data_IF_789090031086
#
_entry.id   IF_789090031086
#
_cell.length_a   1.000
_cell.length_b   1.000
_cell.length_c   1.000
_cell.angle_alpha   90.00
_cell.angle_beta   90.00
_cell.angle_gamma   90.00
#
_symmetry.space_group_name_H-M   'P 1'
#
loop_
_entity.id
_entity.type
_entity.pdbx_description
1 polymer ?
#
# COMPACT_ATOMS: atom_id res chain seq x y z
N UNK A 1 15.64 -4.48 -13.88
CA UNK A 1 16.31 -4.30 -13.00
C UNK A 1 17.27 -5.41 -12.15
N UNK A 2 18.11 -5.05 -11.58
CA UNK A 2 18.77 -6.38 -11.29
C UNK A 2 18.52 -6.67 -9.62
N UNK A 3 17.67 -7.43 -9.19
CA UNK A 3 17.12 -6.85 -7.94
C UNK A 3 17.98 -6.89 -6.61
N UNK A 4 19.31 -6.75 -7.07
CA UNK A 4 20.49 -6.61 -5.86
C UNK A 4 20.66 -5.33 -5.47
N UNK A 5 20.28 -4.73 -6.18
CA UNK A 5 20.76 -3.09 -6.34
C UNK A 5 19.61 -2.04 -5.19
N UNK A 6 18.25 -2.72 -4.93
CA UNK A 6 16.85 -2.37 -4.16
C UNK A 6 17.80 -1.64 -2.93
N UNK A 7 16.82 -0.37 -2.36
CA UNK A 7 17.14 -0.56 -1.21
C UNK A 7 16.12 -0.86 -0.59
N UNK A 8 17.12 -1.36 1.13
CA UNK A 8 15.71 -2.59 1.86
C UNK A 8 14.30 -2.19 2.14
N UNK A 9 14.35 -0.54 1.99
CA UNK A 9 13.04 -0.24 2.04
C UNK A 9 12.30 0.02 0.59
N UNK A 10 12.91 -0.03 -0.52
CA UNK A 10 12.20 -0.64 -1.36
C UNK A 10 11.78 -2.30 -1.67
N UNK A 11 12.58 -3.12 -1.49
CA UNK A 11 11.87 -4.25 -1.33
C UNK A 11 11.04 -4.70 -0.47
N UNK A 12 11.06 -3.93 0.49
CA UNK A 12 9.56 -4.53 1.71
C UNK A 12 8.51 -3.87 1.34
N UNK A 13 8.79 -2.56 0.79
CA UNK A 13 7.34 -1.86 -0.45
C UNK A 13 7.35 -2.50 -1.42
N UNK A 14 7.83 -3.10 -1.92
CA UNK A 14 7.57 -4.32 -3.19
C UNK A 14 6.61 -5.25 -3.06
N UNK A 15 7.21 -5.81 -2.01
CA UNK A 15 6.49 -6.70 -0.93
C UNK A 15 5.38 -6.59 -0.88
N UNK A 16 4.82 -5.24 -0.12
CA UNK A 16 4.06 -4.87 0.70
C UNK A 16 2.77 -4.84 -0.63
N UNK A 17 2.98 -4.84 -1.98
CA UNK A 17 3.03 -3.83 -3.33
C UNK A 17 2.11 -5.48 -3.41
N UNK A 18 2.69 -6.29 -3.77
CA UNK A 18 2.21 -7.60 -4.25
C UNK A 18 1.27 -8.80 -3.21
N UNK A 19 1.57 -8.07 -1.89
CA UNK A 19 0.30 -8.66 -1.22
C UNK A 19 -0.71 -7.72 -1.08
N UNK A 20 -0.55 -6.85 -1.48
CA UNK A 20 -1.77 -6.02 -1.68
C UNK A 20 -2.43 -6.73 -3.28
N UNK A 21 -2.18 -6.43 -4.34
CA UNK A 21 -2.24 -6.92 -5.52
C UNK A 21 -2.89 -8.67 -5.29
N UNK A 22 -2.30 -9.41 -4.43
CA UNK A 22 -2.63 -10.45 -4.71
C UNK A 22 -4.16 -10.62 -3.42
N UNK A 23 -4.03 -9.54 -2.23
CA UNK A 23 -5.51 -9.16 -1.34
C UNK A 23 -6.75 -8.59 -1.82
N UNK A 24 -6.42 -8.20 -3.69
CA UNK A 24 -7.41 -7.82 -4.00
C UNK A 24 -7.92 -7.95 -4.72
N UNK A 25 -7.40 -9.63 -5.39
CA UNK A 25 -7.69 -10.50 -6.59
C UNK A 25 -8.08 -11.76 -5.94
N UNK A 26 -7.24 -12.13 -4.60
CA UNK A 26 -7.76 -13.25 -4.31
C UNK A 26 -9.33 -13.94 -3.92
N UNK A 27 -9.84 -12.88 -2.65
CA UNK A 27 -11.11 -12.73 -2.41
C UNK A 27 -12.32 -12.83 -3.16
N UNK A 28 -12.24 -12.37 -4.33
CA UNK A 28 -13.02 -11.77 -5.62
C UNK A 28 -13.46 -13.53 -6.39
N UNK A 29 -12.58 -14.28 -6.31
CA UNK A 29 -12.49 -15.27 -7.23
C UNK A 29 -13.20 -16.67 -6.91
N UNK A 30 -13.64 -16.48 -5.78
CA UNK A 30 -13.95 -17.83 -5.01
C UNK A 30 -15.27 -17.54 -4.88
N UNK A 31 -15.98 -16.13 -4.83
CA UNK A 31 -17.19 -15.99 -4.59
C UNK A 31 -18.42 -15.88 -5.57
N UNK A 32 -18.24 -14.95 -6.96
CA UNK A 32 -19.41 -14.97 -7.92
C UNK A 32 -19.96 -14.08 -7.57
N UNK A 33 -19.83 -13.30 -6.53
CA UNK A 33 -20.52 -11.94 -6.42
C UNK A 33 -19.98 -11.06 -6.68
N UNK A 34 -20.90 -10.65 -8.08
CA UNK A 34 -21.01 -9.33 -8.60
C UNK A 34 -20.34 -7.80 -8.22
N UNK A 35 -19.15 -7.18 -9.01
CA UNK A 35 -18.76 -5.94 -8.32
C UNK A 35 -19.90 -4.85 -7.92
N UNK A 36 -20.44 -5.03 -7.11
CA UNK A 36 -21.06 -4.74 -6.62
C UNK A 36 -20.85 -3.04 -6.20
N UNK A 37 -20.78 -2.30 -7.30
CA UNK A 37 -20.45 -0.93 -6.94
C UNK A 37 -18.51 -0.34 -6.17
N UNK A 38 -18.98 -0.79 -4.49
CA UNK A 38 -17.48 -0.28 -3.98
C UNK A 38 -16.44 -1.32 -4.51
N UNK A 39 -16.21 -2.98 -4.94
CA UNK A 39 -15.03 -3.67 -5.42
C UNK A 39 -14.23 -2.83 -6.57
N UNK A 40 -14.77 -2.13 -7.28
CA UNK A 40 -14.34 -1.47 -8.29
C UNK A 40 -13.06 -0.34 -8.03
N UNK A 41 -13.25 0.32 -6.94
CA UNK A 41 -12.52 1.47 -6.67
C UNK A 41 -11.77 0.92 -5.49
N UNK A 42 -11.99 -0.05 -5.22
CA UNK A 42 -10.69 -0.73 -4.34
C UNK A 42 -9.35 -1.57 -5.43
N UNK A 43 -10.38 -2.10 -6.51
CA UNK A 43 -9.22 -2.65 -7.48
C UNK A 43 -8.91 -1.51 -8.31
N UNK A 44 -9.43 -0.35 -8.35
CA UNK A 44 -8.39 0.59 -8.58
C UNK A 44 -7.24 1.46 -8.05
N UNK A 45 -7.63 1.49 -7.04
CA UNK A 45 -6.64 1.59 -6.17
C UNK A 45 -5.53 0.53 -5.99
N UNK A 46 -5.83 -0.01 -5.98
CA UNK A 46 -4.68 -1.69 -5.73
C UNK A 46 -3.68 -1.47 -7.34
N UNK A 47 -4.73 -1.07 -8.39
CA UNK A 47 -3.75 -0.91 -9.74
C UNK A 47 -3.17 0.07 -9.89
N UNK A 48 -3.79 1.27 -9.63
CA UNK A 48 -2.65 2.30 -9.16
C UNK A 48 -1.73 2.78 -8.16
N UNK A 49 -1.87 2.21 -7.15
CA UNK A 49 -0.53 1.60 -6.41
C UNK A 49 0.57 0.57 -7.34
N UNK A 50 -0.27 -0.53 -8.04
CA UNK A 50 0.78 -1.21 -8.19
C UNK A 50 2.11 0.11 -9.59
N UNK A 51 0.67 0.79 -10.05
CA UNK A 51 1.76 1.18 -11.36
C UNK A 51 2.20 2.69 -10.49
N UNK A 52 2.01 2.94 -9.56
CA UNK A 52 2.81 3.98 -9.05
C UNK A 52 4.25 3.70 -8.15
N UNK A 53 4.55 2.79 -7.58
CA UNK A 53 5.46 1.49 -7.07
C UNK A 53 5.79 0.97 -8.15
N UNK A 54 5.54 0.57 -9.54
CA UNK A 54 6.76 0.19 -10.48
C UNK A 54 7.16 1.30 -11.58
N UNK A 55 6.36 2.13 -11.65
CA UNK A 55 7.32 3.33 -12.39
C UNK A 55 7.07 4.54 -12.04
N UNK A 56 7.10 4.86 -10.90
CA UNK A 56 7.49 6.06 -10.28
C UNK A 56 8.74 5.92 -9.67
N UNK A 57 9.40 7.41 -10.03
CA UNK A 57 10.82 7.47 -9.17
C UNK A 57 10.42 7.65 -7.56
N UNK A 58 11.62 6.64 -7.23
CA UNK A 58 10.53 6.31 -5.36
C UNK A 58 10.90 8.11 -4.25
N UNK A 59 10.36 8.59 -5.01
CA UNK A 59 10.51 10.04 -4.52
C UNK A 59 9.65 10.72 -3.44
N UNK A 60 9.91 11.62 -2.20
CA UNK A 60 8.50 11.82 -1.28
C UNK A 60 7.23 11.89 -1.43
N UNK A 61 7.29 12.63 -2.92
CA UNK A 61 5.61 12.46 -3.64
C UNK A 61 5.14 10.77 -3.74
N UNK A 62 5.38 10.46 -4.45
CA UNK A 62 5.54 9.04 -4.53
C UNK A 62 4.87 8.17 -3.42
N UNK A 63 5.99 8.65 -2.28
CA UNK A 63 5.55 7.38 -1.18
C UNK A 63 4.45 8.17 -0.47
N UNK A 64 4.48 9.67 -0.02
CA UNK A 64 2.87 10.32 -0.06
C UNK A 64 1.70 9.84 -0.66
N UNK A 65 1.83 9.31 -1.39
CA UNK A 65 0.63 9.18 -2.69
C UNK A 65 0.44 7.45 -2.40
N UNK A 66 1.30 6.54 -2.36
CA UNK A 66 1.15 5.77 -1.74
C UNK A 66 0.92 5.11 -0.24
N UNK A 67 0.94 6.11 1.00
CA UNK A 67 0.58 6.42 2.11
C UNK A 67 -1.23 6.64 1.93
N UNK A 68 -0.84 7.97 0.96
CA UNK A 68 -2.76 8.30 0.98
C UNK A 68 -3.17 7.42 0.52
N UNK A 69 -3.18 6.40 -0.87
CA UNK A 69 -4.02 5.32 -1.03
C UNK A 69 -4.18 4.28 -0.42
N UNK A 70 -3.37 3.88 0.31
CA UNK A 70 -3.46 2.70 1.38
C UNK A 70 -4.45 3.24 2.71
N UNK A 71 -4.26 4.68 3.22
CA UNK A 71 -5.30 4.89 4.16
C UNK A 71 -6.90 5.00 2.86
N UNK A 72 -6.84 5.69 1.94
CA UNK A 72 -8.16 5.90 1.30
C UNK A 72 -8.62 4.27 1.07
N UNK A 73 -7.94 3.26 0.78
CA UNK A 73 -8.51 1.88 0.56
C UNK A 73 -9.08 1.42 1.82
N UNK A 74 -8.25 2.20 2.88
CA UNK A 74 -8.97 1.24 4.38
C UNK A 74 -10.28 2.12 4.29
N UNK A 75 -10.55 3.44 4.33
CA UNK A 75 -11.54 4.11 4.31
C UNK A 75 -12.43 3.85 3.64
N UNK A 76 -12.45 3.62 2.37
CA UNK A 76 -13.64 3.32 1.69
C UNK A 76 -14.01 1.49 2.04
N UNK A 77 -12.87 0.38 1.98
CA UNK A 77 -13.38 -0.70 2.79
C UNK A 77 -13.86 -0.36 4.36
N UNK A 78 -13.88 0.50 5.31
CA UNK A 78 -15.00 0.53 6.41
C UNK A 78 -15.98 1.41 6.01
N UNK A 79 -15.94 1.77 4.98
CA UNK A 79 -17.80 2.58 4.79
C UNK A 79 -18.59 1.91 3.91
N UNK A 80 -18.07 0.63 3.53
CA UNK A 80 -18.91 -0.75 2.93
C UNK A 80 -18.80 -1.59 4.33
N UNK A 81 -18.74 -1.45 5.57
CA UNK A 81 -19.37 -2.25 6.09
C UNK A 81 -20.19 -1.76 7.07
N UNK A 82 -21.47 -2.35 7.09
CA UNK A 82 -23.01 -1.88 7.70
C UNK A 82 -22.79 -1.99 9.01
N UNK A 83 -21.91 -2.97 9.67
CA UNK A 83 -21.73 -2.82 10.82
C UNK A 83 -19.84 -2.81 11.62
N UNK A 84 -19.32 -2.60 12.98
CA UNK A 84 -17.79 -2.38 12.77
C UNK A 84 -18.12 -4.55 13.28
N UNK A 85 -18.56 -4.81 13.64
CA UNK A 85 -18.78 -6.49 14.11
C UNK A 85 -18.71 -7.00 13.09
N UNK A 86 -19.15 -6.44 11.76
CA UNK A 86 -18.91 -7.33 10.49
C UNK A 86 -18.06 -7.62 10.02
N UNK A 87 -16.60 -6.81 10.74
CA UNK A 87 -15.76 -7.10 9.71
C UNK A 87 -14.74 -8.33 9.92
N UNK A 88 -14.84 -9.01 11.62
CA UNK A 88 -14.48 -10.25 12.43
C UNK A 88 -15.41 -11.53 11.28
N UNK A 89 -16.72 -11.15 10.91
CA UNK A 89 -17.59 -12.25 10.54
C UNK A 89 -17.45 -12.17 8.97
N UNK A 90 -17.12 -11.20 8.33
CA UNK A 90 -16.95 -11.01 6.63
C UNK A 90 -15.87 -11.77 6.10
N UNK A 91 -16.03 -12.93 6.41
CA UNK A 91 -14.99 -13.74 5.70
C UNK A 91 -14.42 -13.99 4.37
N UNK A 92 -15.37 -12.74 3.42
CA UNK A 92 -15.30 -12.82 2.00
C UNK A 92 -14.40 -11.73 1.51
N UNK A 93 -13.61 -11.07 1.81
CA UNK A 93 -11.97 -10.18 1.44
C UNK A 93 -12.10 -8.72 1.79
N UNK A 94 -13.10 -8.45 2.43
CA UNK A 94 -12.94 -7.12 2.93
C UNK A 94 -11.62 -7.10 4.06
N UNK A 95 -11.84 -7.98 4.99
CA UNK A 95 -10.51 -8.15 5.96
C UNK A 95 -9.43 -8.16 4.65
N UNK A 96 -8.70 -8.77 3.99
CA UNK A 96 -8.09 -8.96 3.22
C UNK A 96 -7.37 -7.54 2.62
N UNK A 97 -8.63 -6.57 1.94
CA UNK A 97 -9.17 -5.06 1.04
C UNK A 97 -8.15 -4.26 2.69
N UNK A 98 -9.05 -4.50 3.81
CA UNK A 98 -8.45 -3.98 4.87
C UNK A 98 -7.13 -3.96 5.11
N UNK A 99 -6.19 -5.04 5.26
CA UNK A 99 -5.28 -5.52 5.81
C UNK A 99 -4.23 -5.19 4.66
N UNK A 100 -4.35 -5.38 3.82
CA UNK A 100 -3.40 -4.71 2.21
C UNK A 100 -3.69 -3.07 2.67
N UNK A 101 -4.63 -2.53 1.68
CA UNK A 101 -4.11 -1.13 3.13
C UNK A 101 -3.84 -0.90 4.13
N UNK A 102 -3.96 -1.25 4.56
CA UNK A 102 -2.95 -1.19 5.97
C UNK A 102 -0.93 -1.42 5.53
N UNK A 103 -1.04 -2.46 4.99
CA UNK A 103 -0.01 -2.95 4.56
C UNK A 103 0.70 -1.59 3.66
N UNK A 104 -0.02 -1.01 2.41
CA UNK A 104 -0.16 -0.28 1.63
C UNK A 104 0.73 1.28 2.75
N UNK A 105 0.06 1.45 3.54
CA UNK A 105 -0.43 2.87 4.32
C UNK A 105 1.17 2.41 4.65
N UNK A 106 1.44 1.40 5.76
CA UNK A 106 2.72 1.16 6.21
C UNK A 106 4.03 1.57 5.28
N UNK A 107 3.52 0.37 4.17
CA UNK A 107 4.77 0.47 3.49
C UNK A 107 5.26 2.36 3.03
N UNK A 108 4.09 2.85 2.68
CA UNK A 108 4.25 4.60 2.57
C UNK A 108 5.11 5.24 3.51
N UNK A 109 4.52 4.81 5.10
CA UNK A 109 5.15 5.32 6.45
C UNK A 109 6.52 5.44 5.92
N UNK A 110 7.45 3.87 6.02
CA UNK A 110 8.32 3.28 6.14
C UNK A 110 9.40 4.17 5.14
N UNK A 111 8.64 4.25 3.59
CA UNK A 111 9.37 4.85 2.93
C UNK A 111 9.88 6.25 3.02
N UNK A 112 8.83 6.92 3.49
CA UNK A 112 9.12 8.35 4.24
C UNK A 112 9.88 8.46 5.25
N UNK A 113 9.90 7.42 6.82
CA UNK A 113 10.56 7.45 7.92
C UNK A 113 12.04 7.35 7.25
N UNK A 114 12.49 6.00 6.52
CA UNK A 114 13.46 5.92 6.19
C UNK A 114 14.89 6.77 5.05
N UNK A 115 13.77 8.12 5.01
CA UNK A 115 14.69 8.81 4.09
C UNK A 115 14.74 10.23 4.39
N UNK A 116 14.51 10.27 5.97
CA UNK A 116 14.72 11.09 6.52
C UNK A 116 15.96 11.46 7.17
N UNK A 117 17.09 10.46 6.86
CA UNK A 117 18.61 10.31 7.57
C UNK A 117 20.00 10.63 6.49
N UNK A 118 19.47 11.10 5.36
CA UNK A 118 20.71 11.36 4.38
C UNK A 118 21.52 12.64 4.73
N UNK A 119 20.49 13.32 5.19
CA UNK A 119 20.97 15.28 5.44
C UNK A 119 21.50 14.98 7.02
N UNK A 120 21.16 13.94 7.39
CA UNK A 120 22.07 14.15 9.04
C UNK A 120 23.11 13.60 9.44
N UNK A 121 23.65 12.77 8.29
CA UNK A 121 24.91 12.48 7.89
C UNK A 121 25.67 13.24 7.59
N UNK A 122 24.99 14.49 6.94
CA UNK A 122 26.52 15.83 6.99
C UNK A 122 26.63 16.37 7.87
N UNK A 123 27.59 15.22 8.59
CA UNK A 123 28.54 15.60 9.40
C UNK A 123 29.13 16.73 8.94
N UNK A 124 29.50 18.09 10.65
CA UNK A 124 30.40 19.16 10.15
C UNK A 124 31.27 18.97 9.00
N UNK A 125 31.21 19.93 8.34
CA UNK A 125 31.93 20.07 7.43
C UNK A 125 33.29 20.76 8.14
N UNK A 126 34.51 19.92 8.84
CA UNK A 126 35.80 20.38 9.43
C UNK A 126 36.12 21.52 8.07
N UNK A 127 36.01 22.91 7.99
CA UNK A 127 36.81 23.51 7.33
C UNK A 127 38.39 23.46 7.82
N UNK A 128 39.15 23.06 6.79
CA UNK A 128 40.74 23.24 7.12
C UNK A 128 40.87 24.24 5.56
#
# INVERSE_FOLDING_TARGET
MNGDELETGEKVTMGGALLVVFGTFLPWSSGGVAIAGDGIFVALFAALTVVLVTTGDWEREIHLAVLGLGVLTVLVALTSLPDPGALANSGDGLYLTVAGGVAVAVGGVFGVAVRRDPERAGGPRSNR
#
